data_IF_886197845866
#
_entry.id   IF_886197845866
#
_cell.length_a   1.000
_cell.length_b   1.000
_cell.length_c   1.000
_cell.angle_alpha   90.00
_cell.angle_beta   90.00
_cell.angle_gamma   90.00
#
_symmetry.space_group_name_H-M   'P 1'
#
loop_
_entity.id
_entity.type
_entity.pdbx_description
1 polymer ?
#
# COMPACT_ATOMS: atom_id res chain seq x y z
N UNK A 1 -0.28 -16.14 -34.65
CA UNK A 1 0.35 -15.11 -34.69
C UNK A 1 -0.51 -14.28 -33.29
N UNK A 2 -0.06 -14.29 -32.00
CA UNK A 2 -0.64 -13.50 -31.31
C UNK A 2 -0.81 -11.80 -31.21
N UNK A 3 -1.62 -11.63 -31.74
CA UNK A 3 -2.07 -10.43 -31.90
C UNK A 3 -1.73 -9.43 -30.59
N UNK A 4 -0.56 -8.73 -30.78
CA UNK A 4 0.27 -7.47 -29.32
C UNK A 4 -1.37 -6.91 -29.31
N UNK A 5 -2.47 -7.22 -28.30
CA UNK A 5 -3.47 -6.57 -28.09
C UNK A 5 -2.69 -5.03 -27.25
N UNK A 6 -3.22 -4.08 -28.29
CA UNK A 6 -3.13 -2.61 -27.65
C UNK A 6 -3.55 -2.49 -25.95
N UNK A 7 -2.42 -1.80 -25.64
CA UNK A 7 -2.64 -1.77 -24.13
C UNK A 7 -3.96 -1.17 -24.14
N UNK A 8 -5.49 -1.32 -23.35
CA UNK A 8 -6.61 -0.53 -23.38
C UNK A 8 -6.19 0.18 -21.96
N UNK A 9 -7.43 1.29 -22.16
CA UNK A 9 -7.15 2.57 -21.72
C UNK A 9 -7.34 2.17 -19.74
N UNK A 10 -8.03 1.21 -20.09
CA UNK A 10 -8.79 0.33 -18.66
C UNK A 10 -7.18 -0.31 -18.30
N UNK A 11 -6.59 -1.04 -19.13
CA UNK A 11 -4.66 -1.34 -18.62
C UNK A 11 -4.15 -0.22 -17.91
N UNK A 12 -4.21 1.21 -18.72
CA UNK A 12 -3.31 2.19 -17.89
C UNK A 12 -3.96 2.78 -16.90
N UNK A 13 -5.09 3.23 -16.84
CA UNK A 13 -5.97 3.26 -15.49
C UNK A 13 -5.87 2.52 -14.27
N UNK A 14 -6.15 1.06 -14.55
CA UNK A 14 -5.77 0.24 -13.35
C UNK A 14 -3.98 0.21 -12.62
N UNK A 15 -2.86 0.44 -14.14
CA UNK A 15 -1.60 0.82 -13.52
C UNK A 15 -2.13 1.79 -12.61
N UNK A 16 -2.08 2.97 -13.22
CA UNK A 16 -2.22 4.34 -12.37
C UNK A 16 -2.45 4.09 -10.91
N UNK A 17 -3.83 3.89 -10.78
CA UNK A 17 -5.07 3.60 -9.99
C UNK A 17 -4.16 2.81 -8.67
N UNK A 18 -3.00 1.35 -8.75
CA UNK A 18 -2.57 0.79 -8.40
C UNK A 18 -1.24 1.21 -8.02
N UNK A 19 -0.64 2.38 -8.58
CA UNK A 19 1.00 2.87 -7.79
C UNK A 19 0.17 3.63 -7.13
N UNK A 20 -1.07 4.41 -7.46
CA UNK A 20 -1.24 5.60 -6.89
C UNK A 20 -1.55 4.77 -5.17
N UNK A 21 -2.55 4.07 -5.09
CA UNK A 21 -2.92 3.57 -4.07
C UNK A 21 -2.08 2.73 -3.14
N UNK A 22 -0.87 2.00 -3.87
CA UNK A 22 0.27 1.89 -3.20
C UNK A 22 1.23 2.63 -2.43
N UNK A 23 1.80 3.91 -3.52
CA UNK A 23 2.35 5.11 -2.99
C UNK A 23 1.72 5.67 -1.65
N UNK A 24 0.60 5.76 -1.62
CA UNK A 24 -0.53 6.28 -0.28
C UNK A 24 -0.22 5.65 0.80
N UNK A 25 -0.74 4.14 0.44
CA UNK A 25 -0.52 3.57 1.67
C UNK A 25 0.87 2.87 2.16
N UNK A 26 2.08 3.55 1.15
CA UNK A 26 3.51 3.59 1.92
C UNK A 26 3.69 5.28 2.91
N UNK A 27 3.06 5.90 1.95
CA UNK A 27 3.79 6.92 2.65
C UNK A 27 2.75 8.37 3.24
N UNK A 28 1.29 7.36 3.60
CA UNK A 28 0.44 7.78 4.62
C UNK A 28 0.61 8.36 5.96
N UNK A 29 1.51 7.05 6.48
CA UNK A 29 2.35 7.57 7.78
C UNK A 29 3.47 8.25 7.98
N UNK A 30 4.03 9.28 6.97
CA UNK A 30 5.19 10.30 7.11
C UNK A 30 4.87 10.73 8.56
N UNK A 31 3.41 11.69 8.55
CA UNK A 31 2.99 12.83 9.54
C UNK A 31 3.65 12.01 10.96
N UNK A 32 3.11 10.71 10.88
CA UNK A 32 3.29 10.07 12.53
C UNK A 32 4.34 9.50 12.60
N UNK A 33 5.40 9.39 11.75
CA UNK A 33 6.94 8.67 11.74
C UNK A 33 7.23 10.11 11.98
N UNK A 34 7.21 11.11 11.60
CA UNK A 34 7.50 12.42 11.85
C UNK A 34 7.38 12.79 13.32
N UNK A 35 5.93 12.59 13.91
CA UNK A 35 5.37 12.51 14.98
C UNK A 35 6.10 12.33 16.05
N UNK A 36 5.99 10.61 16.09
CA UNK A 36 6.63 9.54 16.96
C UNK A 36 8.06 10.39 16.96
N UNK A 37 8.96 10.76 15.85
CA UNK A 37 10.36 10.74 15.87
C UNK A 37 10.38 12.25 17.10
N UNK A 38 9.87 12.83 17.06
CA UNK A 38 9.88 14.01 17.55
C UNK A 38 9.95 13.95 18.95
N UNK A 39 9.04 13.52 19.46
CA UNK A 39 8.67 13.02 20.87
C UNK A 39 8.99 11.57 21.68
N UNK A 40 9.44 10.59 20.85
CA UNK A 40 9.81 9.37 21.79
C UNK A 40 12.11 8.93 20.60
N UNK A 41 12.53 8.77 21.16
CA UNK A 41 13.82 8.07 20.38
C UNK A 41 13.88 6.54 20.60
N UNK A 42 12.50 6.55 19.47
CA UNK A 42 12.67 5.13 19.32
C UNK A 42 13.34 4.61 17.91
N UNK A 43 14.49 4.08 18.19
CA UNK A 43 15.72 3.69 17.17
C UNK A 43 15.00 2.07 16.45
N UNK A 44 13.64 1.91 16.77
CA UNK A 44 13.71 0.36 16.18
C UNK A 44 12.10 1.23 15.31
N UNK A 45 11.53 2.29 15.06
CA UNK A 45 10.48 2.91 14.25
C UNK A 45 10.84 3.06 13.12
N UNK A 46 11.80 3.04 12.50
CA UNK A 46 12.03 3.51 10.87
C UNK A 46 12.09 1.67 10.70
N UNK A 47 12.92 1.18 11.23
CA UNK A 47 12.67 -0.47 11.41
C UNK A 47 11.42 -1.16 10.94
N UNK A 48 10.54 -0.93 11.99
CA UNK A 48 8.96 -1.62 12.09
C UNK A 48 8.08 -0.65 10.46
N UNK A 49 8.58 0.78 10.40
CA UNK A 49 7.45 1.03 9.13
C UNK A 49 8.04 0.66 8.05
N UNK A 50 9.62 0.09 7.94
CA UNK A 50 10.12 -0.47 6.78
C UNK A 50 9.71 -1.93 6.54
N UNK A 51 9.74 -2.39 7.52
CA UNK A 51 8.63 -3.61 7.51
C UNK A 51 7.74 -3.51 7.02
N UNK A 52 6.33 -3.02 7.56
CA UNK A 52 5.03 -2.74 7.30
C UNK A 52 4.66 -2.31 5.62
N UNK A 53 5.78 -1.11 5.14
CA UNK A 53 5.52 -0.73 4.00
C UNK A 53 6.30 -1.77 3.13
N UNK A 54 7.28 -2.74 3.34
CA UNK A 54 7.38 -3.72 2.50
C UNK A 54 6.39 -4.75 2.17
N UNK A 55 5.50 -5.10 3.29
CA UNK A 55 4.71 -5.84 3.58
C UNK A 55 3.16 -5.51 2.25
N UNK A 56 3.23 -4.14 2.68
CA UNK A 56 2.28 -3.48 1.94
C UNK A 56 2.56 -3.31 0.01
N UNK A 57 3.54 -3.17 0.23
CA UNK A 57 4.25 -2.96 -1.47
C UNK A 57 3.85 -4.44 -2.04
N UNK A 58 4.46 -5.50 -1.33
CA UNK A 58 4.34 -7.07 -1.59
C UNK A 58 2.88 -7.58 -1.99
N UNK A 59 2.13 -7.18 -0.94
CA UNK A 59 0.74 -7.28 -1.11
C UNK A 59 0.38 -6.80 -2.28
N UNK A 60 0.79 -5.70 -2.43
CA UNK A 60 -0.22 -4.61 -3.85
C UNK A 60 0.28 -5.57 -5.22
N UNK A 61 1.45 -5.73 -5.04
CA UNK A 61 1.91 -6.09 -6.35
C UNK A 61 1.11 -7.61 -6.44
N UNK A 62 1.26 -8.23 -5.37
CA UNK A 62 0.57 -10.07 -5.63
C UNK A 62 -1.06 -9.57 -5.93
N UNK A 63 -1.88 -8.66 -5.34
CA UNK A 63 -3.14 -8.50 -5.50
C UNK A 63 -3.50 -8.02 -7.12
N UNK A 64 -1.96 -7.26 -7.50
CA UNK A 64 -2.00 -6.25 -9.21
C UNK A 64 -2.51 -7.80 -9.86
N UNK A 65 -1.57 -8.72 -9.60
CA UNK A 65 -1.05 -9.89 -10.66
C UNK A 65 -2.21 -11.36 -10.56
N UNK A 66 -3.03 -11.31 -9.48
CA UNK A 66 -3.53 -11.92 -8.77
C UNK A 66 -5.26 -12.13 -9.82
N UNK A 67 -5.70 -10.65 -9.59
CA UNK A 67 -7.02 -10.82 -10.02
C UNK A 67 -6.82 -10.36 -11.85
N UNK A 68 -6.53 -10.83 -12.84
CA UNK A 68 -6.50 -10.20 -14.38
C UNK A 68 -8.25 -10.04 -15.35
N UNK A 69 -8.04 -8.94 -15.74
CA UNK A 69 -8.47 -7.32 -15.68
C UNK A 69 -10.01 -7.62 -15.78
N UNK A 70 -10.91 -8.39 -15.04
CA UNK A 70 -12.23 -8.01 -15.27
C UNK A 70 -12.53 -7.16 -13.65
N UNK A 71 -13.19 -6.50 -13.50
CA UNK A 71 -14.02 -5.45 -13.02
C UNK A 71 -12.84 -4.79 -12.16
N UNK A 72 -11.60 -4.27 -12.86
CA UNK A 72 -10.48 -3.71 -12.20
C UNK A 72 -10.86 -2.27 -11.22
N UNK A 73 -11.99 -1.81 -11.14
CA UNK A 73 -12.15 -0.70 -10.15
C UNK A 73 -12.68 -1.34 -8.81
N UNK A 74 -14.13 -2.37 -9.18
CA UNK A 74 -13.95 -3.16 -7.47
C UNK A 74 -12.93 -3.61 -7.18
N UNK A 75 -12.00 -4.36 -7.82
CA UNK A 75 -10.41 -4.76 -7.31
C UNK A 75 -9.46 -3.49 -6.44
N UNK A 76 -9.71 -2.39 -7.45
CA UNK A 76 -9.03 -1.17 -6.70
C UNK A 76 -9.68 -0.55 -5.42
N UNK A 77 -11.11 -0.83 -5.54
CA UNK A 77 -11.64 -0.40 -4.21
C UNK A 77 -11.48 -1.38 -2.82
N UNK A 78 -11.60 -3.20 -3.12
CA UNK A 78 -11.02 -3.90 -2.09
C UNK A 78 -10.02 -3.52 -1.80
N UNK A 79 -9.18 -3.33 -2.83
CA UNK A 79 -7.76 -3.23 -2.78
C UNK A 79 -7.20 -1.94 -1.68
N UNK A 80 -7.90 -0.61 -1.48
CA UNK A 80 -8.62 0.25 -0.81
C UNK A 80 -8.62 -0.14 0.51
N UNK A 81 -9.86 -1.06 0.71
CA UNK A 81 -10.14 -1.44 1.99
C UNK A 81 -9.26 -2.42 2.57
N UNK A 82 -8.49 -3.32 2.09
CA UNK A 82 -7.20 -4.12 2.39
C UNK A 82 -6.74 -3.39 3.00
N UNK A 83 -6.01 -2.46 2.86
CA UNK A 83 -5.02 -1.66 2.53
C UNK A 83 -5.35 -0.58 3.71
N UNK A 84 -6.29 -0.23 3.77
CA UNK A 84 -7.09 0.61 4.87
C UNK A 84 -7.02 -0.13 6.40
N UNK A 85 -7.40 -1.85 6.17
CA UNK A 85 -7.12 -2.75 7.53
C UNK A 85 -5.71 -2.51 7.89
N UNK A 86 -4.92 -2.96 7.09
CA UNK A 86 -3.61 -3.28 7.16
C UNK A 86 -3.45 -1.74 7.94
N UNK A 87 -2.97 -0.47 7.41
CA UNK A 87 -3.21 0.37 7.70
C UNK A 87 -3.54 0.66 9.25
N UNK A 88 -4.66 0.62 9.69
CA UNK A 88 -4.79 0.26 10.87
C UNK A 88 -4.34 -0.59 11.98
N UNK A 89 -3.72 -1.82 11.31
CA UNK A 89 -3.03 -3.13 12.18
C UNK A 89 -1.57 -2.17 11.96
N UNK A 90 -1.15 -1.53 11.03
CA UNK A 90 -0.16 -0.93 11.37
C UNK A 90 0.58 0.30 12.23
N UNK A 91 -0.64 1.25 12.02
CA UNK A 91 -0.93 1.84 13.22
C UNK A 91 -0.57 2.23 14.77
N UNK A 92 -1.91 1.01 15.10
CA UNK A 92 -1.45 0.44 16.28
C UNK A 92 -0.19 -0.32 16.78
N UNK A 93 0.77 -1.29 15.80
CA UNK A 93 1.75 -1.64 15.80
C UNK A 93 2.71 -0.62 16.21
N UNK A 94 3.02 0.49 15.81
CA UNK A 94 3.45 1.40 15.42
C UNK A 94 3.52 2.71 16.85
N UNK A 95 2.33 2.69 16.80
CA UNK A 95 2.16 3.38 18.65
C UNK A 95 1.94 2.38 19.55
N UNK A 96 2.27 1.24 19.52
CA UNK A 96 2.96 0.12 20.75
C UNK A 96 4.02 0.63 21.38
N UNK A 97 4.92 0.70 19.98
CA UNK A 97 6.48 1.21 20.98
C UNK A 97 6.52 2.55 21.95
N UNK A 98 5.89 3.90 21.58
CA UNK A 98 5.76 4.88 22.73
C UNK A 98 5.20 4.97 24.17
N UNK A 99 4.76 3.34 24.55
CA UNK A 99 5.05 2.75 25.88
C UNK A 99 5.79 2.08 26.53
#
# INVERSE_FOLDING_TARGET
>A
MVSKAKPDANDLRRSIGYTMITFLSVFIFFPVLWFVHLFNQDLGLYMRWGICSAFLVVFNILYYYWEYPQDWFKNLLALVGINLLILIAEYFWLIQSMG
#
